data_IF_796357639974
#
_entry.id   IF_796357639974
#
_cell.length_a   1.000
_cell.length_b   1.000
_cell.length_c   1.000
_cell.angle_alpha   90.00
_cell.angle_beta   90.00
_cell.angle_gamma   90.00
#
_symmetry.space_group_name_H-M   'P 1'
#
loop_
_entity.id
_entity.type
_entity.pdbx_description
1 polymer ?
#
# COMPACT_ATOMS: atom_id res chain seq x y z
N UNK A 1 59.52 -64.05 14.19
CA UNK A 1 58.72 -64.88 14.94
C UNK A 1 59.42 -64.45 16.49
N UNK A 2 58.27 -63.66 17.06
CA UNK A 2 57.13 -64.12 17.52
C UNK A 2 57.48 -65.14 18.98
N UNK A 3 57.03 -64.78 19.96
CA UNK A 3 55.61 -64.16 20.90
C UNK A 3 55.63 -63.88 22.46
N UNK A 4 55.01 -63.12 22.75
CA UNK A 4 54.05 -62.93 23.67
C UNK A 4 54.77 -63.36 25.18
N UNK A 5 54.45 -62.53 26.52
CA UNK A 5 53.22 -62.25 27.36
C UNK A 5 53.63 -61.05 28.47
N UNK A 6 53.12 -59.90 28.72
CA UNK A 6 51.76 -59.57 29.62
C UNK A 6 50.99 -58.04 29.41
N UNK A 7 50.11 -57.72 28.77
CA UNK A 7 48.85 -57.45 29.27
C UNK A 7 48.79 -56.75 30.73
N UNK A 8 48.25 -55.15 30.61
CA UNK A 8 48.04 -54.42 31.64
C UNK A 8 46.11 -54.52 31.94
N UNK A 9 45.68 -54.82 32.52
CA UNK A 9 44.52 -54.94 32.56
C UNK A 9 43.43 -53.30 32.88
N UNK A 10 42.52 -53.35 32.12
CA UNK A 10 41.38 -52.65 31.72
C UNK A 10 41.07 -51.76 32.77
N UNK A 11 41.00 -50.26 32.77
CA UNK A 11 39.91 -49.70 33.58
C UNK A 11 39.25 -48.73 32.36
N UNK A 12 38.09 -48.93 31.99
CA UNK A 12 37.11 -47.91 31.56
C UNK A 12 35.78 -48.82 31.56
N UNK A 13 35.38 -48.96 32.27
CA UNK A 13 33.24 -48.95 31.99
C UNK A 13 33.09 -48.00 32.28
N UNK A 14 31.68 -47.24 31.22
CA UNK A 14 31.22 -46.94 31.37
C UNK A 14 30.71 -45.37 31.46
N UNK A 15 31.05 -44.91 30.12
CA UNK A 15 30.36 -42.99 30.48
C UNK A 15 30.72 -42.71 28.99
N UNK A 16 30.11 -43.35 28.15
CA UNK A 16 29.40 -42.51 26.86
C UNK A 16 28.59 -42.61 26.21
N UNK A 17 27.70 -43.05 26.58
CA UNK A 17 26.04 -42.78 25.72
C UNK A 17 24.80 -41.57 26.49
N UNK A 18 25.00 -41.66 27.57
CA UNK A 18 24.30 -39.74 28.33
C UNK A 18 24.43 -38.81 27.60
N UNK A 19 26.07 -38.55 27.59
CA UNK A 19 26.42 -37.02 27.31
C UNK A 19 26.28 -37.22 25.50
N UNK A 20 26.13 -38.39 25.14
CA UNK A 20 25.90 -37.76 23.57
C UNK A 20 24.37 -37.50 23.11
N UNK A 21 23.35 -38.29 24.06
CA UNK A 21 21.99 -37.68 23.81
C UNK A 21 21.98 -36.05 24.53
N UNK A 22 22.71 -35.69 25.31
CA UNK A 22 22.72 -34.60 25.48
C UNK A 22 23.38 -33.25 24.79
N UNK A 23 24.71 -34.14 24.06
CA UNK A 23 25.21 -32.89 22.91
C UNK A 23 23.74 -32.95 21.98
N UNK A 24 23.42 -33.91 21.00
CA UNK A 24 22.74 -33.63 20.23
C UNK A 24 21.36 -33.25 20.30
N UNK A 25 20.75 -33.44 21.53
CA UNK A 25 19.64 -32.61 22.00
C UNK A 25 19.96 -31.19 22.51
N UNK A 26 21.23 -30.34 23.06
CA UNK A 26 21.59 -29.34 22.88
C UNK A 26 21.77 -28.62 21.54
N UNK A 27 22.73 -29.40 20.96
CA UNK A 27 22.77 -28.74 19.63
C UNK A 27 22.13 -28.35 18.73
N UNK A 28 20.84 -29.38 18.50
CA UNK A 28 19.25 -29.68 17.91
C UNK A 28 18.49 -28.16 18.44
N UNK A 29 18.41 -28.10 20.19
CA UNK A 29 18.28 -26.93 20.23
C UNK A 29 18.67 -25.77 20.23
N UNK A 30 19.88 -25.12 20.15
CA UNK A 30 20.70 -24.04 19.81
C UNK A 30 20.46 -24.32 18.17
N UNK A 31 20.14 -25.11 16.96
CA UNK A 31 19.82 -25.21 16.05
C UNK A 31 18.35 -24.84 15.71
N UNK A 32 16.99 -24.90 16.67
CA UNK A 32 16.08 -24.54 16.27
C UNK A 32 15.59 -23.26 16.93
N UNK A 33 16.43 -22.73 17.87
CA UNK A 33 16.61 -21.82 18.68
C UNK A 33 17.37 -20.33 17.14
N UNK A 34 18.47 -20.97 16.75
CA UNK A 34 19.04 -20.11 15.27
C UNK A 34 18.25 -20.09 14.39
N UNK A 35 16.96 -21.14 13.77
CA UNK A 35 16.30 -20.79 13.21
C UNK A 35 14.90 -20.06 13.74
N UNK A 36 14.59 -20.34 14.93
CA UNK A 36 13.13 -19.70 15.23
C UNK A 36 13.60 -18.18 15.36
N UNK A 37 14.81 -17.42 15.55
CA UNK A 37 15.52 -16.54 16.10
C UNK A 37 15.57 -15.55 14.46
N UNK A 38 16.21 -16.40 13.31
CA UNK A 38 16.60 -16.01 12.09
C UNK A 38 15.40 -15.74 11.26
N UNK A 39 14.22 -16.46 11.83
CA UNK A 39 12.61 -16.49 10.85
C UNK A 39 11.28 -15.91 11.61
N UNK A 40 11.93 -15.49 12.90
CA UNK A 40 10.65 -14.46 13.58
C UNK A 40 10.98 -12.85 13.66
N UNK A 41 9.67 -12.72 13.28
CA UNK A 41 9.59 -11.05 13.40
C UNK A 41 9.70 -10.69 14.48
N UNK A 42 10.30 -8.97 14.67
CA UNK A 42 10.27 -8.64 15.95
C UNK A 42 9.04 -7.97 16.67
N UNK A 43 8.90 -9.02 17.50
CA UNK A 43 7.12 -8.69 17.84
C UNK A 43 6.52 -7.31 17.97
N UNK A 44 7.59 -5.82 18.95
CA UNK A 44 7.25 -5.00 19.04
C UNK A 44 6.63 -4.03 17.77
N UNK A 45 7.65 -4.36 16.55
CA UNK A 45 7.46 -4.06 15.61
C UNK A 45 6.32 -4.19 14.77
N UNK A 46 5.54 -5.52 15.23
CA UNK A 46 4.58 -5.91 14.45
C UNK A 46 3.75 -5.92 15.42
N UNK A 47 3.68 -5.24 16.30
CA UNK A 47 2.24 -4.67 17.41
C UNK A 47 2.59 -3.57 17.15
N UNK A 48 3.35 -2.66 16.87
CA UNK A 48 3.33 -1.00 15.96
C UNK A 48 2.39 -1.13 15.26
N UNK A 49 3.22 -1.89 13.95
CA UNK A 49 2.68 -1.66 12.56
C UNK A 49 1.12 -2.30 12.33
N UNK A 50 0.84 -3.15 13.02
CA UNK A 50 -0.86 -4.06 13.05
C UNK A 50 -1.53 -2.73 14.01
N UNK A 51 -1.13 -2.21 14.99
CA UNK A 51 -2.19 -1.30 15.52
C UNK A 51 -2.03 0.56 14.89
N UNK A 52 -1.05 0.27 14.45
CA UNK A 52 -0.98 1.84 13.54
C UNK A 52 -1.36 1.93 12.08
N UNK A 53 -0.89 1.06 11.29
CA UNK A 53 -1.39 0.21 9.78
C UNK A 53 -2.77 -0.27 10.05
N UNK A 54 -3.18 -0.89 11.20
CA UNK A 54 -4.40 -1.26 11.08
C UNK A 54 -5.37 -0.54 11.55
N UNK A 55 -5.26 0.93 12.11
CA UNK A 55 -6.06 1.77 12.51
C UNK A 55 -6.32 2.81 11.55
N UNK A 56 -5.74 3.00 10.53
CA UNK A 56 -5.87 3.48 9.12
C UNK A 56 -6.42 2.70 8.41
N UNK A 57 -6.26 1.39 8.17
CA UNK A 57 -7.14 0.10 7.63
C UNK A 57 -8.42 0.43 7.74
N UNK A 58 -8.88 0.83 9.10
CA UNK A 58 -10.31 0.48 9.63
C UNK A 58 -10.71 1.73 8.84
N UNK A 59 -10.25 3.08 9.06
CA UNK A 59 -10.94 4.08 8.37
C UNK A 59 -10.84 4.07 6.70
N UNK A 60 -9.82 3.92 5.79
CA UNK A 60 -9.82 3.26 4.40
C UNK A 60 -10.92 2.05 4.04
N UNK A 61 -10.87 1.17 4.88
CA UNK A 61 -11.70 0.32 4.82
C UNK A 61 -13.30 0.67 4.77
N UNK A 62 -13.51 1.73 5.72
CA UNK A 62 -14.56 2.54 5.32
C UNK A 62 -15.02 3.12 4.70
N UNK A 63 -14.24 4.11 4.13
CA UNK A 63 -14.57 5.06 2.43
C UNK A 63 -14.30 4.28 1.52
N UNK A 64 -14.43 2.82 1.56
CA UNK A 64 -14.78 1.58 0.52
C UNK A 64 -15.69 1.18 0.67
N UNK A 65 -16.52 0.82 1.88
CA UNK A 65 -17.25 0.13 2.20
C UNK A 65 -18.35 0.75 2.23
N UNK A 66 -18.55 1.97 3.18
CA UNK A 66 -19.57 2.41 4.13
C UNK A 66 -19.15 3.83 4.17
N UNK A 67 -19.03 4.44 2.95
CA UNK A 67 -18.42 6.28 2.71
C UNK A 67 -19.81 6.78 3.49
N UNK A 68 -19.07 7.52 4.16
CA UNK A 68 -19.85 8.33 5.35
C UNK A 68 -20.62 8.09 6.29
N UNK A 69 -20.15 6.41 6.73
CA UNK A 69 -20.26 6.15 7.30
C UNK A 69 -19.72 6.58 9.15
N UNK A 70 -20.08 7.30 10.06
CA UNK A 70 -19.49 8.15 11.33
C UNK A 70 -18.54 6.60 11.91
N UNK A 71 -17.57 6.47 12.44
CA UNK A 71 -17.01 5.45 13.30
C UNK A 71 -16.04 5.42 14.41
N UNK A 72 -15.47 7.27 14.22
CA UNK A 72 -15.29 7.36 14.99
C UNK A 72 -15.79 9.11 16.09
N UNK A 73 -16.17 8.78 15.78
CA UNK A 73 -17.80 9.85 16.90
C UNK A 73 -17.43 11.24 16.07
N UNK A 74 -17.58 12.50 17.10
CA UNK A 74 -17.48 13.80 16.71
C UNK A 74 -16.25 14.17 15.62
N UNK A 75 -15.22 13.68 16.40
CA UNK A 75 -14.20 13.85 15.42
C UNK A 75 -14.54 13.59 13.62
N UNK A 76 -14.87 12.12 13.56
CA UNK A 76 -15.22 11.73 12.24
C UNK A 76 -16.22 12.60 11.68
N UNK A 77 -17.16 12.46 12.28
CA UNK A 77 -18.50 13.83 11.93
C UNK A 77 -17.96 14.80 11.33
N UNK A 78 -17.19 16.01 12.02
CA UNK A 78 -16.67 17.05 11.63
C UNK A 78 -15.64 16.84 10.63
N UNK A 79 -15.10 16.02 10.41
CA UNK A 79 -13.81 14.79 9.61
C UNK A 79 -14.86 14.92 7.97
N UNK A 80 -15.68 14.16 8.09
CA UNK A 80 -17.00 13.56 7.00
C UNK A 80 -17.52 14.62 6.60
N UNK A 81 -18.11 15.76 7.55
CA UNK A 81 -19.04 17.10 6.90
C UNK A 81 -18.15 17.91 6.36
N UNK A 82 -16.46 18.03 6.67
CA UNK A 82 -15.61 18.83 5.60
C UNK A 82 -15.42 17.84 3.71
N UNK A 83 -15.54 16.81 4.02
CA UNK A 83 -15.56 15.59 3.13
C UNK A 83 -16.39 16.09 2.47
N UNK A 84 -17.35 16.19 2.69
CA UNK A 84 -18.95 15.89 2.14
C UNK A 84 -19.08 14.52 1.98
N UNK A 85 -18.48 13.47 2.80
CA UNK A 85 -18.89 12.53 2.62
C UNK A 85 -20.51 11.54 3.37
N UNK A 86 -20.59 12.46 4.65
CA UNK A 86 -22.02 12.26 4.62
C UNK A 86 -23.15 12.14 3.99
N UNK A 87 -22.97 12.96 2.93
CA UNK A 87 -23.86 13.04 1.79
C UNK A 87 -24.13 11.01 1.23
N UNK A 88 -23.49 10.86 1.37
CA UNK A 88 -23.31 9.26 0.73
C UNK A 88 -23.90 8.26 1.33
N UNK A 89 -24.15 9.19 3.27
CA UNK A 89 -24.52 8.04 4.02
C UNK A 89 -26.11 8.38 4.32
N UNK A 90 -26.27 9.57 4.26
CA UNK A 90 -27.40 9.84 4.63
C UNK A 90 -28.26 9.56 3.56
N UNK A 91 -29.70 9.13 4.29
CA UNK A 91 -30.97 8.74 3.68
C UNK A 91 -32.40 9.17 3.67
N UNK A 92 -32.30 10.70 3.50
CA UNK A 92 -32.99 11.71 3.43
C UNK A 92 -33.53 12.32 1.98
N UNK A 93 -32.59 12.01 0.87
CA UNK A 93 -32.95 12.19 -0.79
C UNK A 93 -33.89 10.96 -1.68
N UNK A 94 -34.19 10.23 -1.10
CA UNK A 94 -34.89 8.99 -1.80
C UNK A 94 -34.10 7.84 -2.04
N UNK A 95 -32.46 8.15 -2.84
CA UNK A 95 -31.37 7.24 -3.39
C UNK A 95 -31.31 5.57 -2.81
N UNK A 96 -32.06 5.71 -1.42
CA UNK A 96 -31.31 6.29 -0.49
C UNK A 96 -31.46 4.46 0.76
N UNK A 97 -31.34 3.26 0.06
CA UNK A 97 -31.06 1.92 1.26
C UNK A 97 -29.69 1.51 1.07
N UNK A 98 -28.86 2.51 1.02
CA UNK A 98 -27.24 1.45 0.54
C UNK A 98 -26.30 2.09 1.49
N UNK A 99 -26.89 3.07 2.30
CA UNK A 99 -25.98 3.41 3.55
C UNK A 99 -23.96 3.82 3.06
N UNK A 100 -23.67 4.27 2.23
CA UNK A 100 -22.47 4.40 1.70
C UNK A 100 -21.33 3.17 0.88
N UNK A 101 -22.52 2.24 1.05
CA UNK A 101 -21.94 0.41 0.59
C UNK A 101 -21.76 0.95 -1.03
N UNK A 102 -21.04 -0.31 -1.27
CA UNK A 102 -21.05 -0.66 -2.82
C UNK A 102 -22.26 -0.29 -3.51
N UNK A 103 -23.51 -1.00 -3.10
CA UNK A 103 -24.77 -0.79 -3.46
C UNK A 103 -25.14 0.61 -3.77
N UNK A 104 -24.21 1.62 -3.49
CA UNK A 104 -24.81 2.80 -3.63
C UNK A 104 -24.18 3.77 -4.96
N UNK A 105 -23.20 3.00 -5.65
CA UNK A 105 -22.66 3.26 -7.20
C UNK A 105 -24.22 3.24 -8.11
N UNK A 106 -24.80 4.22 -8.54
CA UNK A 106 -25.81 4.20 -9.53
C UNK A 106 -25.31 4.20 -11.01
N UNK A 107 -25.99 3.23 -11.73
CA UNK A 107 -25.61 3.15 -13.46
C UNK A 107 -25.28 4.38 -13.86
N UNK A 108 -26.24 5.93 -13.26
CA UNK A 108 -26.40 7.07 -13.54
C UNK A 108 -25.60 8.23 -12.97
N UNK A 109 -24.82 8.85 -13.54
CA UNK A 109 -24.52 9.96 -12.69
C UNK A 109 -25.15 11.52 -13.14
N UNK A 110 -25.39 12.22 -11.85
CA UNK A 110 -26.42 13.30 -11.58
C UNK A 110 -25.23 14.20 -10.46
N UNK A 111 -25.77 15.87 -10.94
CA UNK A 111 -25.02 16.67 -9.72
C UNK A 111 -25.91 16.18 -8.45
N UNK A 112 -27.12 16.03 -8.09
CA UNK A 112 -27.14 15.25 -6.92
C UNK A 112 -26.47 14.45 -6.53
N UNK A 113 -26.14 13.39 -7.00
CA UNK A 113 -25.95 11.97 -6.52
C UNK A 113 -24.23 11.84 -6.76
N UNK A 114 -24.11 12.80 -7.71
CA UNK A 114 -22.14 13.18 -7.31
C UNK A 114 -21.23 11.58 -7.52
N UNK A 115 -21.57 11.09 -8.21
CA UNK A 115 -21.04 9.66 -8.73
C UNK A 115 -19.79 9.72 -8.65
N UNK A 116 -19.04 10.85 -9.26
CA UNK A 116 -17.63 11.38 -9.59
C UNK A 116 -16.85 11.82 -7.87
N UNK A 117 -17.92 12.29 -6.73
CA UNK A 117 -17.22 12.64 -5.39
C UNK A 117 -17.33 11.05 -4.56
N UNK A 118 -18.38 10.17 -5.15
CA UNK A 118 -18.17 8.97 -4.23
C UNK A 118 -17.11 8.24 -4.79
N UNK A 119 -16.52 7.90 -6.35
CA UNK A 119 -16.14 7.55 -6.96
C UNK A 119 -14.31 8.04 -6.28
N UNK A 120 -13.82 9.10 -6.49
CA UNK A 120 -13.45 9.80 -5.75
C UNK A 120 -12.74 8.98 -4.17
N UNK A 121 -13.75 9.25 -3.19
CA UNK A 121 -13.73 8.78 -2.12
C UNK A 121 -13.14 7.37 -2.22
N UNK A 122 -14.11 6.56 -2.76
CA UNK A 122 -14.10 5.37 -2.79
C UNK A 122 -12.51 4.52 -3.41
N UNK A 123 -12.34 5.04 -4.05
CA UNK A 123 -11.04 5.00 -4.51
C UNK A 123 -9.87 5.71 -4.02
N UNK A 124 -9.88 6.48 -3.35
CA UNK A 124 -8.86 6.75 -2.28
C UNK A 124 -9.00 6.04 -1.34
N UNK A 125 -10.17 5.52 -0.53
CA UNK A 125 -10.07 4.73 0.70
C UNK A 125 -9.50 2.91 -0.17
N UNK A 126 -9.61 2.76 -1.25
CA UNK A 126 -8.88 1.66 -2.15
C UNK A 126 -7.85 1.58 -2.13
N UNK A 127 -6.69 3.41 -2.69
CA UNK A 127 -5.98 2.92 -2.80
C UNK A 127 -4.89 3.12 -1.56
N UNK A 128 -5.53 3.85 -0.14
CA UNK A 128 -5.21 3.74 1.26
C UNK A 128 -5.12 2.65 1.63
N UNK A 129 -6.18 2.06 1.75
CA UNK A 129 -6.51 0.63 1.95
C UNK A 129 -5.14 -0.23 1.14
N UNK A 130 -5.16 -0.09 0.48
CA UNK A 130 -3.53 -1.23 -0.24
C UNK A 130 -2.11 -1.03 0.02
N UNK A 131 -2.14 1.18 0.33
CA UNK A 131 -1.23 1.22 1.05
C UNK A 131 -0.76 0.48 1.84
N UNK A 132 -1.72 0.50 2.84
CA UNK A 132 -1.87 -0.10 4.62
C UNK A 132 -1.16 -1.64 4.23
N UNK A 133 -1.94 -2.65 3.26
CA UNK A 133 -2.00 -3.99 2.91
C UNK A 133 -0.11 -4.16 2.65
N UNK A 134 0.35 -3.29 1.87
CA UNK A 134 1.69 -3.08 1.63
C UNK A 134 2.87 -3.53 2.76
N UNK A 135 2.51 -2.82 4.52
CA UNK A 135 2.98 -3.05 5.19
C UNK A 135 2.38 -4.32 6.30
N UNK A 136 1.13 -4.48 6.10
CA UNK A 136 0.50 -5.44 7.23
C UNK A 136 0.76 -6.97 6.45
N UNK A 137 1.01 -7.17 5.29
CA UNK A 137 0.84 -8.44 4.62
C UNK A 137 1.89 -9.49 4.29
N UNK A 138 3.05 -8.94 4.48
CA UNK A 138 3.95 -9.30 4.72
C UNK A 138 4.42 -9.36 5.79
N UNK A 139 4.07 -9.05 7.05
CA UNK A 139 4.12 -8.91 8.49
C UNK A 139 3.73 -10.40 8.90
N UNK A 140 1.96 -10.92 8.40
CA UNK A 140 0.91 -11.74 8.46
C UNK A 140 0.93 -12.76 7.82
N UNK A 141 1.72 -12.62 6.49
CA UNK A 141 1.46 -14.03 5.73
C UNK A 141 3.26 -14.04 5.11
N UNK A 142 4.01 -14.70 6.18
CA UNK A 142 5.33 -14.49 5.83
C UNK A 142 5.83 -15.16 5.19
N UNK A 143 6.70 -14.28 4.05
CA UNK A 143 6.88 -15.10 2.67
C UNK A 143 7.84 -16.78 2.98
N UNK A 144 7.48 -17.46 2.13
CA UNK A 144 8.08 -18.56 2.16
C UNK A 144 9.75 -18.40 2.35
N UNK A 145 10.74 -18.82 2.92
CA UNK A 145 11.77 -18.45 2.56
C UNK A 145 12.17 -16.88 3.20
N UNK A 146 11.26 -16.08 3.86
CA UNK A 146 11.63 -14.92 4.20
C UNK A 146 12.31 -15.10 5.21
N UNK A 147 13.39 -14.44 5.94
CA UNK A 147 14.38 -14.10 6.74
C UNK A 147 14.14 -12.77 7.56
N UNK A 148 14.60 -12.34 8.77
CA UNK A 148 14.66 -11.34 9.15
C UNK A 148 15.80 -10.50 9.50
N UNK A 149 16.64 -11.30 9.94
CA UNK A 149 18.08 -11.31 9.84
C UNK A 149 19.01 -10.82 8.57
N UNK A 150 18.07 -11.58 7.56
CA UNK A 150 19.30 -11.25 5.91
C UNK A 150 18.42 -9.86 5.85
N UNK A 151 17.50 -8.74 6.34
CA UNK A 151 17.33 -7.91 6.05
C UNK A 151 16.11 -7.78 4.67
N UNK A 152 15.41 -8.87 4.41
CA UNK A 152 14.52 -9.08 3.33
C UNK A 152 13.66 -8.55 3.65
N UNK A 153 12.73 -8.33 4.67
CA UNK A 153 11.72 -7.15 4.91
C UNK A 153 12.28 -5.22 5.00
N UNK A 154 13.39 -5.16 5.01
CA UNK A 154 14.36 -3.36 4.85
C UNK A 154 13.85 -2.56 4.45
N UNK A 155 13.85 -2.99 2.78
CA UNK A 155 13.09 -2.12 1.52
C UNK A 155 11.55 -2.00 1.47
N UNK A 156 10.93 -2.65 1.90
CA UNK A 156 9.35 -2.63 2.59
C UNK A 156 9.28 -1.62 3.19
N UNK A 157 10.05 -1.23 4.33
CA UNK A 157 9.51 -0.94 5.56
C UNK A 157 10.46 0.87 5.52
N UNK A 158 11.75 0.86 4.52
CA UNK A 158 12.22 1.81 4.13
C UNK A 158 10.77 2.62 2.93
N UNK A 159 10.38 2.20 2.57
CA UNK A 159 9.17 2.80 1.84
C UNK A 159 8.13 2.61 2.99
N UNK A 160 8.23 2.14 3.36
CA UNK A 160 6.75 2.54 4.79
C UNK A 160 7.29 3.98 5.41
N UNK A 161 8.07 4.00 5.94
CA UNK A 161 9.11 5.53 6.52
C UNK A 161 8.31 6.37 5.23
N UNK A 162 8.65 6.28 3.82
CA UNK A 162 8.65 7.38 2.97
C UNK A 162 7.31 7.48 3.06
N UNK A 163 6.40 6.57 2.70
CA UNK A 163 4.92 6.80 2.43
C UNK A 163 4.34 7.41 3.71
N UNK A 164 4.84 6.75 4.34
CA UNK A 164 4.12 7.67 5.96
C UNK A 164 4.96 9.36 5.96
N UNK A 165 6.06 9.55 6.11
CA UNK A 165 6.32 10.86 5.95
C UNK A 165 5.81 11.39 4.75
N UNK A 166 5.45 10.88 4.00
CA UNK A 166 4.66 11.83 2.54
C UNK A 166 3.06 12.17 3.01
N UNK A 167 2.49 11.41 3.62
CA UNK A 167 1.09 11.51 4.67
C UNK A 167 1.12 12.12 5.51
N UNK A 168 2.25 12.36 6.39
CA UNK A 168 2.50 13.28 7.38
C UNK A 168 2.37 14.38 6.57
N UNK A 169 3.29 15.03 5.91
CA UNK A 169 3.20 16.43 5.49
C UNK A 169 2.50 16.71 4.09
N UNK A 170 1.66 15.57 3.87
CA UNK A 170 -0.15 15.97 3.00
C UNK A 170 -1.08 16.75 4.27
N UNK A 171 -1.23 15.54 5.48
CA UNK A 171 -2.45 16.31 6.73
C UNK A 171 -1.56 17.30 6.97
N UNK A 172 -0.32 17.37 7.20
CA UNK A 172 0.15 18.74 7.72
C UNK A 172 0.00 20.04 7.20
N UNK A 173 0.06 19.85 5.70
CA UNK A 173 -0.53 21.02 5.01
C UNK A 173 -2.25 21.53 4.90
N UNK A 174 -2.80 20.67 5.14
CA UNK A 174 -4.38 20.70 5.26
C UNK A 174 -4.64 21.26 6.58
N UNK A 175 -3.75 20.54 7.81
CA UNK A 175 -4.14 20.98 9.31
C UNK A 175 -3.82 22.18 9.39
N UNK A 176 -2.81 23.10 8.92
CA UNK A 176 -2.95 24.76 9.02
C UNK A 176 -3.54 25.45 8.80
N UNK A 177 -4.27 25.67 7.45
CA UNK A 177 -4.98 26.22 6.40
C UNK A 177 -6.39 25.88 6.76
N UNK A 178 -6.55 24.73 6.46
CA UNK A 178 -7.88 24.58 6.00
C UNK A 178 -8.97 23.45 6.93
N UNK A 179 -8.50 22.44 7.71
CA UNK A 179 -9.12 21.55 8.26
C UNK A 179 -9.17 22.73 10.05
N UNK A 180 -8.52 23.15 10.16
CA UNK A 180 -8.41 23.64 11.57
C UNK A 180 -9.62 25.14 11.42
N UNK A 181 -9.65 26.04 10.68
CA UNK A 181 -10.72 26.86 10.29
C UNK A 181 -12.11 26.16 10.25
N UNK A 182 -12.22 24.92 9.89
CA UNK A 182 -13.61 24.40 10.19
C UNK A 182 -13.99 23.11 11.03
N UNK A 183 -12.77 23.46 12.19
CA UNK A 183 -12.94 23.01 13.17
C UNK A 183 -13.42 20.95 13.14
N UNK A 184 -12.52 20.55 11.71
CA UNK A 184 -12.11 19.00 10.93
C UNK A 184 -11.15 18.26 11.27
N UNK A 185 -9.93 18.70 12.33
CA UNK A 185 -8.69 18.62 11.88
C UNK A 185 -8.19 17.94 13.50
N UNK A 186 -8.62 17.89 14.39
CA UNK A 186 -8.82 16.69 15.46
C UNK A 186 -8.66 15.33 14.73
N UNK A 187 -9.06 14.58 13.87
CA UNK A 187 -8.80 13.31 13.35
C UNK A 187 -7.92 13.30 12.49
N UNK A 188 -7.25 14.13 11.71
CA UNK A 188 -6.32 14.24 10.84
C UNK A 188 -5.05 14.64 11.77
N UNK A 189 -4.98 15.21 12.77
CA UNK A 189 -3.92 15.19 13.66
C UNK A 189 -3.66 13.86 14.61
N UNK A 190 -4.71 13.23 14.90
CA UNK A 190 -4.89 11.37 15.16
C UNK A 190 -4.08 11.01 14.25
N UNK A 191 -3.96 10.65 13.05
CA UNK A 191 -3.84 10.31 11.95
C UNK A 191 -2.41 10.04 12.06
N UNK A 192 -2.07 12.00 11.75
CA UNK A 192 -0.71 12.54 11.85
C UNK A 192 0.12 11.67 12.94
N UNK A 193 -0.42 12.28 14.36
CA UNK A 193 0.11 11.38 15.21
C UNK A 193 0.61 9.67 15.29
N UNK A 194 -0.32 8.73 14.68
CA UNK A 194 -0.02 7.69 14.53
C UNK A 194 0.90 7.18 13.58
N UNK A 195 0.73 8.04 12.72
CA UNK A 195 2.08 7.45 10.71
C UNK A 195 3.40 8.45 11.98
N UNK A 196 3.58 9.15 13.07
CA UNK A 196 5.05 9.55 13.46
C UNK A 196 5.60 8.85 14.00
N UNK A 197 4.01 7.81 15.33
CA UNK A 197 4.95 6.57 16.13
C UNK A 197 5.40 5.32 15.41
N UNK A 198 4.62 5.10 14.20
CA UNK A 198 5.22 4.29 13.04
C UNK A 198 6.16 4.29 12.62
N UNK A 199 6.25 5.43 12.71
CA UNK A 199 7.90 6.11 11.39
C UNK A 199 8.69 5.78 12.09
N UNK A 200 8.90 6.47 13.62
CA UNK A 200 9.91 6.25 14.56
C UNK A 200 10.13 5.15 14.73
N UNK A 201 9.39 4.09 15.44
CA UNK A 201 9.54 2.95 15.34
C UNK A 201 10.10 1.91 14.29
N UNK A 202 9.69 2.54 13.11
CA UNK A 202 9.94 1.64 11.67
C UNK A 202 11.60 2.00 11.42
N UNK A 203 11.92 3.48 12.19
CA UNK A 203 13.06 3.97 11.85
C UNK A 203 14.31 3.66 12.77
N UNK A 204 13.83 3.31 14.13
CA UNK A 204 14.36 2.92 15.00
C UNK A 204 14.60 1.23 15.08
N UNK A 205 14.13 0.16 13.81
CA UNK A 205 14.47 -0.80 14.10
C UNK A 205 15.10 -0.85 12.84
N UNK A 206 15.17 -0.16 11.63
CA UNK A 206 16.16 -0.18 10.79
C UNK A 206 17.95 0.40 10.80
N UNK A 207 17.71 1.12 11.98
CA UNK A 207 19.18 1.70 12.43
C UNK A 207 19.83 0.44 13.49
N UNK A 208 19.09 0.37 14.38
CA UNK A 208 19.45 -1.09 15.22
C UNK A 208 19.60 -2.79 14.67
N UNK A 209 18.70 -3.24 13.74
CA UNK A 209 19.03 -3.99 12.94
C UNK A 209 20.12 -4.42 12.19
N UNK A 210 21.08 -5.20 12.49
CA UNK A 210 22.27 -5.06 11.51
C UNK A 210 21.88 -6.73 10.74
N UNK A 211 22.46 -6.27 9.87
CA UNK A 211 22.41 -7.53 8.48
C UNK A 211 23.25 -9.08 9.56
N UNK A 212 22.95 -9.92 9.66
CA UNK A 212 23.76 -11.00 10.75
C UNK A 212 24.65 -11.48 9.86
N UNK A 213 23.47 -12.22 9.03
CA UNK A 213 24.14 -13.10 7.52
C UNK A 213 24.33 -12.53 6.09
N UNK A 214 25.40 -12.63 5.81
CA UNK A 214 25.38 -12.70 4.54
C UNK A 214 25.29 -14.23 3.99
N UNK A 215 24.15 -14.72 3.71
CA UNK A 215 23.74 -16.00 3.43
C UNK A 215 24.77 -16.83 2.28
N UNK A 216 25.03 -17.78 1.62
CA UNK A 216 25.33 -17.81 1.00
C UNK A 216 23.73 -17.47 -0.56
N UNK A 217 24.47 -17.30 -1.70
CA UNK A 217 23.62 -16.43 -2.60
C UNK A 217 23.13 -18.18 -2.71
N UNK A 218 21.42 -17.93 -2.11
CA UNK A 218 20.32 -18.70 -2.92
C UNK A 218 20.49 -18.84 -4.30
N UNK A 219 21.07 -19.87 -4.32
CA UNK A 219 21.12 -19.96 -6.36
C UNK A 219 19.39 -19.49 -6.42
N UNK A 220 18.86 -18.92 -7.68
CA UNK A 220 17.89 -18.30 -7.69
C UNK A 220 17.33 -19.67 -8.46
N UNK A 221 16.14 -20.19 -8.60
CA UNK A 221 16.04 -21.24 -9.27
C UNK A 221 16.83 -20.74 -10.66
N UNK A 222 16.95 -22.23 -11.40
CA UNK A 222 16.84 -21.57 -12.70
C UNK A 222 16.51 -21.07 -14.01
N UNK A 223 16.38 -19.82 -14.49
CA UNK A 223 15.77 -19.16 -14.80
C UNK A 223 14.92 -17.63 -14.07
N UNK A 224 15.56 -17.55 -12.71
CA UNK A 224 14.65 -16.55 -12.04
C UNK A 224 15.95 -15.93 -11.09
N UNK A 225 16.99 -15.09 -12.26
CA UNK A 225 17.55 -13.90 -11.99
C UNK A 225 16.84 -12.48 -12.52
N UNK A 226 17.61 -11.47 -11.80
CA UNK A 226 17.43 -10.43 -12.02
C UNK A 226 16.75 -9.96 -13.71
N UNK A 227 17.20 -10.79 -14.38
CA UNK A 227 17.70 -10.49 -15.50
C UNK A 227 16.62 -11.80 -16.69
N UNK A 228 15.80 -12.14 -15.34
CA UNK A 228 15.10 -13.06 -16.01
C UNK A 228 13.53 -12.47 -16.97
N UNK A 229 13.15 -13.40 -17.38
CA UNK A 229 12.03 -12.79 -18.56
C UNK A 229 10.64 -12.67 -17.63
N UNK A 230 10.50 -13.28 -17.13
CA UNK A 230 9.70 -13.10 -15.99
C UNK A 230 9.71 -11.09 -14.92
N UNK A 231 11.01 -11.20 -14.61
CA UNK A 231 11.30 -10.07 -13.96
C UNK A 231 10.97 -8.84 -14.60
N UNK A 232 11.84 -9.06 -15.96
CA UNK A 232 11.65 -8.12 -17.01
C UNK A 232 10.70 -7.93 -17.74
N UNK A 233 9.38 -8.74 -17.25
CA UNK A 233 8.08 -8.48 -17.74
C UNK A 233 7.26 -7.61 -16.96
N UNK A 234 7.50 -7.59 -15.94
CA UNK A 234 7.15 -7.15 -14.51
C UNK A 234 7.31 -6.07 -14.26
N UNK A 235 9.07 -5.83 -14.41
CA UNK A 235 9.74 -4.43 -14.54
C UNK A 235 9.00 -3.23 -15.56
N UNK A 236 9.11 -3.93 -16.94
CA UNK A 236 8.14 -2.99 -18.06
C UNK A 236 7.07 -2.67 -17.81
N UNK A 237 6.49 -3.97 -17.41
CA UNK A 237 4.81 -3.58 -17.11
C UNK A 237 4.41 -2.53 -15.87
N UNK A 238 5.25 -2.82 -15.05
CA UNK A 238 5.29 -1.12 -14.03
C UNK A 238 5.70 -0.27 -14.44
N UNK A 239 6.65 -0.25 -15.15
CA UNK A 239 7.48 1.16 -16.03
C UNK A 239 5.98 1.80 -16.68
N UNK A 240 5.25 0.81 -17.55
CA UNK A 240 4.65 1.45 -18.22
C UNK A 240 3.24 2.19 -17.16
N UNK A 241 2.71 0.93 -16.59
CA UNK A 241 1.55 1.60 -16.23
C UNK A 241 1.49 2.36 -15.39
N UNK A 242 2.28 1.94 -14.12
CA UNK A 242 2.57 3.32 -13.25
C UNK A 242 3.31 4.05 -13.61
N UNK A 243 4.35 4.06 -14.31
CA UNK A 243 5.12 5.62 -14.83
C UNK A 243 3.64 6.41 -15.38
N UNK A 244 2.40 6.02 -16.49
CA UNK A 244 1.93 6.90 -16.70
C UNK A 244 0.58 7.18 -15.29
N UNK A 245 0.76 6.40 -14.42
CA UNK A 245 -0.02 6.60 -13.30
C UNK A 245 0.58 7.74 -12.47
N UNK A 246 1.78 7.64 -12.20
CA UNK A 246 2.56 8.45 -11.82
C UNK A 246 2.42 9.89 -12.47
N UNK A 247 2.84 10.46 -13.46
CA UNK A 247 2.26 11.28 -14.44
C UNK A 247 1.04 12.01 -14.21
N UNK A 248 -0.18 11.27 -13.72
CA UNK A 248 -1.59 11.68 -14.00
C UNK A 248 -1.85 11.86 -11.91
N UNK A 249 -1.42 11.07 -11.16
CA UNK A 249 -1.44 11.42 -9.79
C UNK A 249 -0.40 12.28 -9.44
N UNK A 250 0.55 12.59 -10.13
CA UNK A 250 1.83 14.03 -9.71
C UNK A 250 0.90 15.16 -10.02
N UNK A 251 0.60 15.04 -11.10
CA UNK A 251 -0.13 16.60 -11.80
C UNK A 251 -1.60 16.68 -11.06
N UNK A 252 -2.09 15.67 -10.17
CA UNK A 252 -3.78 16.10 -9.34
C UNK A 252 -3.24 16.59 -8.17
N UNK A 253 -2.16 15.94 -7.77
CA UNK A 253 -1.50 16.22 -6.38
C UNK A 253 -1.06 17.63 -6.58
N UNK A 254 -0.36 18.25 -7.28
CA UNK A 254 0.67 19.36 -7.31
C UNK A 254 -0.06 20.58 -8.41
N UNK A 255 -0.75 20.13 -9.40
CA UNK A 255 -1.62 20.91 -9.78
C UNK A 255 -3.19 20.57 -10.80
N UNK A 256 -3.46 20.73 -9.90
CA UNK A 256 -5.24 19.81 -9.91
C UNK A 256 -5.96 21.25 -10.57
N UNK A 257 -6.76 19.87 -11.90
CA UNK A 257 -7.64 20.63 -13.02
C UNK A 257 -6.62 21.07 -14.07
N UNK A 258 -4.84 21.14 -13.90
CA UNK A 258 -4.60 21.09 -15.14
C UNK A 258 -4.67 20.18 -16.50
N UNK A 259 -5.35 20.11 -17.70
CA UNK A 259 -5.17 19.62 -18.61
C UNK A 259 -4.24 18.78 -19.36
N UNK A 260 -3.95 17.03 -19.44
CA UNK A 260 -2.97 16.99 -20.16
C UNK A 260 -3.40 16.95 -21.59
N UNK A 261 -2.55 17.15 -22.83
CA UNK A 261 -2.62 17.03 -24.06
C UNK A 261 -2.07 15.53 -24.68
N UNK A 262 -1.49 15.10 -23.27
CA UNK A 262 -1.01 13.28 -24.17
C UNK A 262 -1.74 12.69 -24.15
N UNK A 263 -1.92 11.68 -24.76
CA UNK A 263 -2.73 10.51 -24.59
C UNK A 263 -2.86 9.48 -23.55
N UNK A 264 -3.55 8.70 -22.79
CA UNK A 264 -5.17 9.65 -23.39
C UNK A 264 -5.61 10.85 -22.71
N UNK A 265 -5.85 11.95 -23.65
CA UNK A 265 -6.34 13.23 -23.03
C UNK A 265 -7.81 12.86 -22.03
N UNK A 266 -7.43 13.91 -20.50
CA UNK A 266 -7.84 13.61 -19.52
C UNK A 266 -8.93 14.27 -19.11
N UNK A 267 -9.88 15.26 -20.05
CA UNK A 267 -10.61 16.24 -19.77
C UNK A 267 -11.97 15.54 -19.04
N UNK A 268 -12.49 14.55 -19.77
CA UNK A 268 -13.53 13.60 -18.97
C UNK A 268 -13.41 13.02 -17.75
N UNK A 269 -12.09 12.91 -17.56
CA UNK A 269 -11.77 12.19 -16.35
C UNK A 269 -11.74 13.30 -15.50
N UNK A 270 -11.17 14.65 -15.48
CA UNK A 270 -11.14 15.56 -14.69
C UNK A 270 -12.56 16.07 -14.47
N UNK A 271 -13.41 15.95 -15.26
CA UNK A 271 -14.57 16.22 -15.19
C UNK A 271 -15.48 15.38 -14.39
N UNK A 272 -15.48 14.42 -14.59
CA UNK A 272 -16.17 13.34 -14.02
C UNK A 272 -15.74 13.09 -12.76
N UNK A 273 -14.59 13.14 -12.36
CA UNK A 273 -13.88 13.18 -10.77
C UNK A 273 -13.77 14.90 -10.08
N UNK A 274 -14.39 15.26 -10.72
CA UNK A 274 -14.81 16.99 -10.13
C UNK A 274 -13.80 17.97 -10.07
N UNK A 275 -12.39 17.69 -10.63
CA UNK A 275 -11.40 17.78 -10.62
C UNK A 275 -11.12 19.67 -11.91
N UNK A 276 -11.81 18.96 -12.92
CA UNK A 276 -12.12 20.75 -13.73
C UNK A 276 -12.79 21.31 -13.03
N UNK A 277 -14.20 21.11 -12.67
CA UNK A 277 -15.09 21.63 -11.82
C UNK A 277 -14.23 22.99 -10.51
N UNK A 278 -12.83 21.95 -10.01
CA UNK A 278 -12.57 22.54 -8.65
C UNK A 278 -10.97 23.39 -9.32
N UNK A 279 -10.64 23.37 -10.28
CA UNK A 279 -9.60 24.43 -11.10
C UNK A 279 -9.66 24.64 -12.43
N UNK A 280 -10.68 24.73 -12.94
CA UNK A 280 -10.95 25.25 -14.34
C UNK A 280 -9.82 26.10 -14.79
N UNK A 281 -9.45 25.38 -16.20
CA UNK A 281 -8.42 25.75 -17.12
C UNK A 281 -8.72 27.21 -17.30
N UNK A 282 -7.70 27.85 -17.41
CA UNK A 282 -7.50 29.14 -17.58
C UNK A 282 -8.25 29.64 -18.97
N UNK A 283 -9.42 30.43 -18.76
CA UNK A 283 -10.24 30.82 -20.14
C UNK A 283 -11.37 29.57 -20.74
N UNK A 284 -11.59 28.35 -19.91
CA UNK A 284 -12.50 28.01 -19.96
C UNK A 284 -14.10 27.80 -19.84
N UNK A 285 -15.04 27.95 -20.54
CA UNK A 285 -16.36 28.49 -20.18
C UNK A 285 -17.07 28.58 -18.96
N UNK A 286 -16.46 27.26 -18.05
CA UNK A 286 -16.53 26.98 -16.33
C UNK A 286 -15.85 27.86 -15.80
N UNK A 287 -14.92 28.25 -16.14
CA UNK A 287 -14.05 29.53 -15.32
C UNK A 287 -14.48 30.69 -15.99
N UNK A 288 -14.72 31.39 -16.76
CA UNK A 288 -16.11 32.44 -16.94
C UNK A 288 -17.43 32.39 -16.51
N UNK A 289 -18.28 31.00 -16.35
CA UNK A 289 -19.53 30.99 -15.67
C UNK A 289 -19.16 30.70 -14.31
N UNK A 290 -18.21 30.40 -13.66
CA UNK A 290 -18.42 30.14 -12.21
C UNK A 290 -17.46 31.33 -11.51
N UNK A 291 -15.94 31.49 -12.53
CA UNK A 291 -14.99 31.79 -11.62
C UNK A 291 -14.16 30.52 -11.30
N UNK A 292 -12.53 31.31 -11.46
CA UNK A 292 -11.51 30.36 -10.68
C UNK A 292 -11.49 29.78 -9.52
N UNK A 293 -12.79 30.58 -8.45
CA UNK A 293 -12.90 30.11 -7.81
C UNK A 293 -14.10 29.58 -7.32
N UNK A 294 -15.08 28.92 -7.80
CA UNK A 294 -16.43 28.84 -7.26
C UNK A 294 -15.60 28.39 -5.65
N UNK A 295 -17.16 28.52 -4.70
CA UNK A 295 -17.10 28.21 -3.06
C UNK A 295 -17.19 26.72 -3.10
N UNK A 296 -17.30 25.80 -4.31
CA UNK A 296 -17.17 24.34 -3.91
C UNK A 296 -16.16 23.58 -3.21
N UNK A 297 -16.20 23.38 -1.73
CA UNK A 297 -15.42 22.50 -1.29
C UNK A 297 -13.84 22.07 -1.43
N UNK A 298 -13.34 22.72 -0.98
CA UNK A 298 -12.37 22.35 -0.18
C UNK A 298 -11.87 21.02 0.14
N UNK A 299 -13.03 20.22 0.55
CA UNK A 299 -12.79 19.00 1.25
C UNK A 299 -12.64 18.15 0.24
N UNK A 300 -13.02 18.25 -1.06
CA UNK A 300 -13.19 17.26 -2.38
C UNK A 300 -12.18 17.42 -3.03
N UNK A 301 -11.39 18.91 -3.50
CA UNK A 301 -9.95 18.95 -3.82
C UNK A 301 -8.90 18.34 -2.73
N UNK A 302 -9.28 17.83 -1.30
CA UNK A 302 -8.52 17.43 -0.52
C UNK A 302 -8.48 15.96 -0.65
N UNK A 303 -9.91 15.46 -1.07
CA UNK A 303 -9.80 13.70 -1.83
C UNK A 303 -9.25 13.64 -2.48
N UNK A 304 -9.69 14.41 -3.64
CA UNK A 304 -8.71 14.29 -4.62
C UNK A 304 -7.40 14.21 -4.73
N UNK A 305 -6.68 14.65 -3.92
CA UNK A 305 -5.21 15.08 -3.38
C UNK A 305 -4.45 13.83 -2.90
N UNK A 306 -5.52 13.71 -1.74
CA UNK A 306 -5.52 12.64 -1.18
C UNK A 306 -5.39 10.81 -1.62
N UNK A 307 -6.48 10.65 -2.80
CA UNK A 307 -6.28 9.66 -3.87
C UNK A 307 -4.83 9.59 -4.24
N UNK A 308 -4.81 10.97 -5.10
CA UNK A 308 -3.54 11.68 -5.83
C UNK A 308 -2.30 10.97 -5.05
N UNK A 309 -2.04 11.10 -3.78
CA UNK A 309 -0.80 10.93 -2.96
C UNK A 309 -0.59 8.90 -2.29
N UNK A 310 -2.15 8.38 -2.15
CA UNK A 310 -1.94 7.09 -1.59
C UNK A 310 -1.54 6.58 -3.37
N UNK A 311 -1.83 6.83 -4.53
CA UNK A 311 -1.76 6.27 -5.75
C UNK A 311 -0.06 6.63 -6.08
N UNK A 312 0.43 7.53 -5.95
CA UNK A 312 1.67 7.95 -6.25
C UNK A 312 2.79 6.86 -5.02
N UNK A 313 2.38 6.35 -3.70
CA UNK A 313 2.66 6.19 -3.02
C UNK A 313 2.59 4.71 -3.53
N UNK A 314 1.66 3.93 -4.09
CA UNK A 314 1.55 2.35 -4.14
C UNK A 314 2.52 2.28 -5.55
N UNK A 315 2.56 3.23 -6.80
CA UNK A 315 3.99 3.45 -7.52
C UNK A 315 4.96 2.99 -7.19
N UNK A 316 5.26 3.98 -6.02
CA UNK A 316 6.71 4.22 -4.98
C UNK A 316 7.10 2.54 -4.81
N UNK A 317 5.85 1.95 -4.39
CA UNK A 317 6.28 0.45 -4.08
C UNK A 317 6.54 -0.37 -4.70
N UNK A 318 5.73 -0.03 -5.93
CA UNK A 318 5.76 -1.03 -7.63
C UNK A 318 7.61 -0.67 -8.12
N UNK A 319 7.94 0.85 -7.99
CA UNK A 319 9.06 1.22 -8.36
C UNK A 319 10.09 0.53 -7.42
N UNK A 320 10.01 0.89 -6.55
CA UNK A 320 11.27 -0.05 -5.22
C UNK A 320 11.21 -1.64 -5.88
N UNK A 321 9.92 -2.20 -5.95
CA UNK A 321 10.01 -3.38 -6.22
C UNK A 321 10.57 -3.83 -7.25
N UNK A 322 10.33 -2.91 -8.50
CA UNK A 322 10.93 -3.43 -10.34
C UNK A 322 12.49 -2.85 -10.14
N UNK A 323 12.74 -2.15 -9.86
CA UNK A 323 14.09 -1.19 -9.75
C UNK A 323 15.00 -1.39 -8.35
N UNK A 324 14.98 -1.27 -7.55
CA UNK A 324 15.96 -1.19 -6.55
C UNK A 324 16.33 -2.25 -6.27
N UNK A 325 14.99 -3.34 -5.35
CA UNK A 325 15.24 -4.74 -5.18
C UNK A 325 15.53 -6.00 -6.25
N UNK A 326 15.02 -5.22 -7.19
CA UNK A 326 15.34 -6.64 -8.39
C UNK A 326 16.79 -6.89 -8.70
N UNK A 327 17.38 -5.28 -8.45
CA UNK A 327 18.72 -5.64 -9.07
C UNK A 327 20.03 -5.40 -7.39
N UNK A 328 19.42 -6.09 -6.55
CA UNK A 328 20.57 -6.58 -5.81
C UNK A 328 21.06 -8.14 -5.93
N UNK A 329 22.10 -7.93 -5.69
CA UNK A 329 22.79 -8.94 -6.20
C UNK A 329 23.19 -10.22 -4.37
N UNK A 330 22.77 -9.97 -3.53
CA UNK A 330 22.41 -10.47 -2.26
C UNK A 330 21.59 -11.96 -2.56
N UNK A 331 21.09 -12.70 -3.45
CA UNK A 331 20.16 -13.83 -3.41
C UNK A 331 18.82 -13.81 -2.49
N UNK A 332 18.28 -12.45 -2.35
CA UNK A 332 17.01 -12.28 -1.65
C UNK A 332 16.21 -11.06 -2.45
N UNK A 333 16.43 -10.79 -3.63
CA UNK A 333 15.79 -9.80 -4.14
C UNK A 333 14.32 -10.42 -4.86
N UNK A 334 14.63 -11.69 -4.87
CA UNK A 334 13.18 -12.45 -5.88
C UNK A 334 12.19 -12.61 -4.06
N UNK A 335 12.43 -12.83 -3.46
CA UNK A 335 11.77 -13.20 -2.17
C UNK A 335 11.12 -11.55 -1.66
N UNK A 336 11.98 -10.76 -1.65
CA UNK A 336 11.55 -8.98 -1.17
C UNK A 336 11.32 -8.90 -2.62
N UNK A 337 10.79 -9.51 -3.57
CA UNK A 337 10.32 -8.48 -4.50
C UNK A 337 8.60 -9.39 -4.73
N UNK A 338 8.58 -10.73 -4.45
CA UNK A 338 7.83 -11.58 -4.28
C UNK A 338 6.68 -10.93 -2.95
N UNK A 339 7.48 -10.32 -1.75
CA UNK A 339 6.46 -9.11 -1.03
C UNK A 339 6.01 -8.41 -1.19
N UNK A 340 6.26 -7.65 -1.92
CA UNK A 340 5.86 -6.28 -2.77
C UNK A 340 4.41 -6.42 -3.33
N UNK A 341 4.97 -7.67 -4.78
CA UNK A 341 3.97 -7.88 -5.39
C UNK A 341 2.71 -8.44 -5.19
N UNK A 342 2.90 -9.32 -3.80
CA UNK A 342 1.88 -10.23 -3.72
C UNK A 342 0.87 -9.42 -3.09
N UNK A 343 1.12 -8.10 -2.18
CA UNK A 343 0.43 -6.46 -2.01
C UNK A 343 0.01 -6.09 -2.92
N UNK A 344 0.73 -5.09 -3.46
CA UNK A 344 0.44 -5.00 -5.11
C UNK A 344 -0.71 -5.26 -5.63
N UNK A 345 -0.85 -6.88 -5.94
CA UNK A 345 -1.63 -7.35 -6.83
C UNK A 345 -3.01 -7.43 -6.26
N UNK A 346 -3.45 -7.56 -4.70
CA UNK A 346 -4.31 -7.23 -4.05
C UNK A 346 -4.58 -6.06 -3.94
N UNK A 347 -3.67 -5.02 -3.55
CA UNK A 347 -4.22 -3.58 -3.70
C UNK A 347 -4.85 -3.39 -5.21
N UNK A 348 -4.06 -3.32 -6.53
CA UNK A 348 -4.80 -3.51 -7.37
C UNK A 348 -6.10 -4.23 -7.61
N UNK A 349 -6.39 -5.49 -7.49
CA UNK A 349 -7.58 -5.97 -7.28
C UNK A 349 -8.89 -5.41 -7.02
N UNK A 350 -8.26 -4.50 -5.76
CA UNK A 350 -9.28 -3.62 -5.46
C UNK A 350 -9.81 -2.45 -6.06
N UNK A 351 -9.08 -1.73 -6.72
CA UNK A 351 -8.96 -1.16 -7.55
C UNK A 351 -9.62 -0.98 -8.60
N UNK A 352 -9.25 -2.23 -9.21
CA UNK A 352 -9.66 -2.74 -10.66
C UNK A 352 -10.90 -2.96 -10.64
N UNK A 353 -11.39 -3.60 -9.10
CA UNK A 353 -13.06 -3.94 -8.66
C UNK A 353 -13.98 -2.37 -8.78
N UNK A 354 -13.38 -2.01 -7.99
CA UNK A 354 -13.95 -0.34 -7.99
C UNK A 354 -14.19 0.06 -9.05
N UNK A 355 -13.23 0.53 -9.74
CA UNK A 355 -12.95 0.91 -11.66
C UNK A 355 -14.21 0.10 -12.16
N UNK A 356 -14.31 -1.17 -12.14
CA UNK A 356 -15.36 -2.29 -12.83
C UNK A 356 -16.73 -1.60 -12.38
N UNK A 357 -17.10 -1.65 -11.19
CA UNK A 357 -17.97 -1.32 -10.52
C UNK A 357 -18.73 0.42 -11.04
N UNK A 358 -17.66 0.80 -10.90
CA UNK A 358 -18.12 2.69 -11.61
C UNK A 358 -18.68 2.31 -13.02
N UNK A 359 -17.98 1.47 -13.85
CA UNK A 359 -17.80 1.60 -15.39
C UNK A 359 -19.36 1.82 -16.24
N UNK A 360 -20.65 1.26 -15.36
CA UNK A 360 -21.85 1.80 -15.99
C UNK A 360 -21.90 3.36 -15.72
N UNK A 361 -21.48 3.97 -14.51
CA UNK A 361 -21.47 5.02 -14.48
C UNK A 361 -20.95 6.30 -14.80
N UNK A 362 -19.69 5.41 -15.68
CA UNK A 362 -18.54 5.93 -16.57
C UNK A 362 -19.22 6.15 -17.74
N UNK A 363 -20.16 5.37 -18.03
CA UNK A 363 -20.75 4.99 -19.49
C UNK A 363 -20.50 6.26 -20.14
N UNK A 364 -20.77 7.30 -20.23
CA UNK A 364 -20.27 8.36 -20.99
C UNK A 364 -18.92 8.69 -20.69
N UNK A 365 -18.00 8.76 -19.47
CA UNK A 365 -16.87 8.71 -19.37
C UNK A 365 -15.64 8.28 -19.60
N UNK A 366 -15.67 8.64 -21.08
CA UNK A 366 -14.41 8.66 -22.04
C UNK A 366 -13.61 7.47 -22.01
N UNK A 367 -12.92 7.39 -23.36
CA UNK A 367 -12.05 6.37 -23.82
C UNK A 367 -10.82 6.26 -21.99
N UNK A 368 -11.15 7.11 -21.61
CA UNK A 368 -9.82 6.83 -20.50
C UNK A 368 -10.36 6.07 -19.41
N UNK A 369 -11.23 6.19 -19.10
CA UNK A 369 -11.63 5.22 -18.09
C UNK A 369 -11.69 3.74 -18.29
N UNK A 370 -11.78 3.33 -19.56
CA UNK A 370 -11.28 1.90 -19.81
C UNK A 370 -10.44 1.66 -20.15
N UNK A 371 -9.44 2.62 -20.51
CA UNK A 371 -7.70 2.88 -20.37
C UNK A 371 -7.25 2.23 -19.25
N UNK A 372 -7.58 3.07 -18.47
CA UNK A 372 -7.13 3.12 -16.80
C UNK A 372 -7.23 1.70 -16.15
N UNK A 373 -8.59 0.87 -16.41
CA UNK A 373 -9.02 -0.40 -16.37
C UNK A 373 -8.57 -1.45 -16.90
N UNK A 374 -8.51 -1.41 -18.30
CA UNK A 374 -7.00 -2.15 -18.71
C UNK A 374 -5.80 -2.16 -18.55
N UNK A 375 -5.04 -0.79 -17.95
CA UNK A 375 -4.20 -0.81 -17.90
C UNK A 375 -3.65 -1.53 -16.33
N UNK A 376 -4.59 -0.91 -14.99
CA UNK A 376 -4.87 -1.83 -13.96
C UNK A 376 -4.59 -3.38 -14.34
N UNK A 377 -6.01 -3.78 -14.63
CA UNK A 377 -6.45 -4.75 -15.00
C UNK A 377 -4.90 -5.97 -15.66
N UNK A 378 -4.41 -5.23 -16.82
CA UNK A 378 -2.98 -5.96 -17.05
C UNK A 378 -1.85 -6.29 -15.78
N UNK A 379 -1.55 -4.79 -15.35
CA UNK A 379 -0.61 -4.77 -14.04
C UNK A 379 -1.28 -6.05 -12.90
N UNK A 380 -2.34 -5.75 -12.67
CA UNK A 380 -2.92 -6.78 -11.62
C UNK A 380 -2.92 -8.45 -11.98
N UNK A 381 -3.25 -8.43 -13.10
CA UNK A 381 -3.35 -10.17 -14.13
C UNK A 381 -1.44 -9.86 -13.64
N UNK A 382 -0.53 -9.63 -14.24
CA UNK A 382 0.77 -9.64 -14.19
C UNK A 382 1.76 -10.02 -12.78
N UNK A 383 1.35 -9.13 -11.90
CA UNK A 383 1.65 -9.28 -10.42
C UNK A 383 0.90 -10.47 -9.91
N UNK A 384 -0.13 -10.96 -9.76
CA UNK A 384 -0.71 -11.95 -9.28
C UNK A 384 0.07 -13.24 -9.75
N UNK A 385 0.32 -13.49 -10.98
CA UNK A 385 1.13 -14.17 -12.01
C UNK A 385 2.13 -14.63 -11.47
N UNK A 386 2.92 -13.34 -10.97
CA UNK A 386 4.48 -13.45 -10.92
C UNK A 386 4.53 -13.20 -8.97
N UNK A 387 3.49 -12.95 -8.27
CA UNK A 387 3.79 -12.59 -7.54
C UNK A 387 3.01 -14.05 -6.33
N UNK A 388 2.36 -14.75 -7.09
CA UNK A 388 1.97 -15.92 -6.46
C UNK A 388 1.98 -17.46 -6.72
N UNK A 389 2.53 -17.71 -8.09
CA UNK A 389 3.71 -18.44 -9.08
C UNK A 389 4.77 -17.94 -8.57
#
# INVERSE_FOLDING_TARGET
>A
MGKSTKAASSSRGKMTKDQNKTAEESSRKVAVEEVATDHLPPIFLIFTVMACSGFLFVYSFRDVFATGRNIGGAYDHAYLTFTNSIAFFNNEKGWKSQQGGLSSISPVTTDANNMGGLFVRKLGGAAALASQIQKILPLLFHPANARWKRGHFRPVLITAVIANLSLIVFYGIYITEELTAVGADELPKLFTGILILETIVILAYLITSRNVSKGPAVAMQDGKTPNSIISRIVARTNLLVSGMIVVIAGRDLFFPGTILDFIPRDDIYLEWTGALLHSPPDGSPEAEAHGMERDFFVGEKFLSQYLALNMLILCLYKFVGAFVIRTRNDGGGLIQAKMVWKAQAVGNAIILYLFRLFSPAAGTASIDFRWHLMMIAYETLILSLYGFL
#
